data_IF_178298043881
#
_entry.id   IF_178298043881
#
_cell.length_a   1.000
_cell.length_b   1.000
_cell.length_c   1.000
_cell.angle_alpha   90.00
_cell.angle_beta   90.00
_cell.angle_gamma   90.00
#
_symmetry.space_group_name_H-M   'P 1'
#
loop_
_entity.id
_entity.type
_entity.pdbx_description
1 polymer ?
#
# COMPACT_ATOMS: atom_id res chain seq x y z
N UNK A 1 4.30 -33.14 8.23
CA UNK A 1 4.48 -31.90 8.86
C UNK A 1 4.10 -30.35 9.19
N UNK A 2 2.92 -30.36 10.31
CA UNK A 2 2.59 -29.21 10.70
C UNK A 2 3.50 -28.13 11.14
N UNK A 3 3.80 -27.40 10.07
CA UNK A 3 4.74 -25.79 10.11
C UNK A 3 3.91 -25.37 11.88
N UNK A 4 4.37 -24.65 12.94
CA UNK A 4 3.77 -24.98 14.21
C UNK A 4 2.82 -22.89 13.77
N UNK A 5 1.69 -22.79 14.26
CA UNK A 5 0.57 -21.43 13.93
C UNK A 5 1.49 -20.22 14.75
N UNK A 6 2.39 -20.29 15.87
CA UNK A 6 3.05 -19.37 16.07
C UNK A 6 4.40 -19.24 15.00
N UNK A 7 5.06 -19.81 13.98
CA UNK A 7 5.73 -19.43 13.15
C UNK A 7 5.87 -18.79 11.90
N UNK A 8 4.75 -19.29 11.89
CA UNK A 8 3.65 -18.58 10.46
C UNK A 8 3.47 -16.95 11.21
N UNK A 9 2.71 -16.99 12.11
CA UNK A 9 2.02 -15.55 12.56
C UNK A 9 3.30 -14.84 12.20
N UNK A 10 4.67 -15.42 13.14
CA UNK A 10 5.98 -14.12 13.20
C UNK A 10 6.37 -14.18 11.50
N UNK A 11 6.23 -14.81 10.27
CA UNK A 11 6.85 -14.55 9.83
C UNK A 11 6.27 -13.60 8.58
N UNK A 12 4.52 -13.57 9.28
CA UNK A 12 3.63 -12.78 8.28
C UNK A 12 3.79 -10.92 8.88
N UNK A 13 3.92 -11.10 10.43
CA UNK A 13 4.12 -9.53 10.96
C UNK A 13 5.55 -9.32 10.65
N UNK A 14 6.79 -10.01 10.43
CA UNK A 14 8.04 -10.10 10.10
C UNK A 14 8.17 -9.49 8.55
N UNK A 15 6.94 -9.93 7.69
CA UNK A 15 7.17 -9.43 6.21
C UNK A 15 6.35 -8.21 6.10
N UNK A 16 5.18 -7.80 6.88
CA UNK A 16 4.63 -6.56 6.95
C UNK A 16 5.51 -5.16 7.64
N UNK A 17 6.03 -5.81 8.88
CA UNK A 17 7.39 -4.84 9.19
C UNK A 17 8.63 -4.72 8.31
N UNK A 18 9.22 -5.47 6.99
CA UNK A 18 9.78 -5.41 6.20
C UNK A 18 9.26 -4.46 5.33
N UNK A 19 8.05 -4.80 4.90
CA UNK A 19 7.60 -3.66 3.76
C UNK A 19 7.15 -2.38 4.31
N UNK A 20 7.44 -2.16 5.49
CA UNK A 20 6.49 -0.95 6.42
C UNK A 20 8.09 0.09 5.90
N UNK A 21 8.96 -0.54 6.43
CA UNK A 21 10.18 -0.25 6.60
C UNK A 21 10.86 0.09 5.04
N UNK A 22 10.77 -0.91 4.00
CA UNK A 22 11.41 -0.14 2.53
C UNK A 22 9.86 0.86 2.18
N UNK A 23 8.87 0.64 1.86
CA UNK A 23 8.18 1.74 2.01
C UNK A 23 8.84 3.12 2.29
N UNK A 24 8.58 3.29 4.16
CA UNK A 24 9.80 4.42 4.25
C UNK A 24 10.61 4.71 3.73
N UNK A 25 11.63 3.81 3.43
CA UNK A 25 12.64 4.15 2.63
C UNK A 25 12.38 4.88 1.22
N UNK A 26 11.58 4.49 0.02
CA UNK A 26 10.96 4.48 -0.93
C UNK A 26 10.30 6.37 -0.48
N UNK A 27 9.61 5.95 0.50
CA UNK A 27 8.85 8.09 0.87
C UNK A 27 10.07 8.80 1.41
N UNK A 28 10.61 8.37 2.58
CA UNK A 28 12.12 9.20 2.42
C UNK A 28 12.92 9.69 1.40
N UNK A 29 12.96 9.18 0.27
CA UNK A 29 14.17 9.36 -0.73
C UNK A 29 13.15 10.54 -0.97
N UNK A 30 11.94 10.04 -1.64
CA UNK A 30 11.48 11.36 -2.21
C UNK A 30 11.18 12.60 -1.03
N UNK A 31 11.18 12.54 -0.26
CA UNK A 31 11.06 14.00 0.70
C UNK A 31 11.99 14.91 0.40
N UNK A 32 13.27 14.70 0.31
CA UNK A 32 14.77 15.26 0.12
C UNK A 32 14.27 16.61 -0.49
N UNK A 33 13.12 16.41 -2.13
CA UNK A 33 13.18 17.41 -3.04
C UNK A 33 11.94 17.58 -3.02
N UNK A 34 11.29 17.51 -2.47
CA UNK A 34 9.38 17.83 -2.08
C UNK A 34 9.38 18.47 -1.38
N UNK A 35 8.56 19.56 -1.95
CA UNK A 35 7.50 20.93 -1.28
C UNK A 35 7.06 20.64 0.25
N UNK A 36 6.19 19.29 0.10
CA UNK A 36 6.02 18.86 1.08
C UNK A 36 6.51 17.68 1.80
N UNK A 37 7.99 17.93 2.00
CA UNK A 37 8.67 16.78 2.91
C UNK A 37 7.99 16.65 4.21
N UNK A 38 7.39 18.00 4.82
CA UNK A 38 7.42 17.44 6.40
C UNK A 38 6.35 16.32 6.37
N UNK A 39 5.33 16.34 5.52
CA UNK A 39 4.01 15.48 5.37
C UNK A 39 4.83 13.98 5.12
N UNK A 40 5.65 14.07 3.97
CA UNK A 40 6.33 12.73 3.82
C UNK A 40 7.05 11.75 4.56
N UNK A 41 7.85 12.82 5.77
CA UNK A 41 8.40 12.99 6.95
C UNK A 41 7.42 12.11 7.98
N UNK A 42 6.37 12.77 8.01
CA UNK A 42 5.13 12.24 9.26
C UNK A 42 4.79 11.03 8.65
N UNK A 43 4.39 10.92 7.42
CA UNK A 43 4.01 9.33 6.88
C UNK A 43 5.25 8.28 6.89
N UNK A 44 6.77 8.66 6.92
CA UNK A 44 7.87 7.67 7.48
C UNK A 44 7.21 7.53 8.74
N UNK A 45 7.10 8.59 9.46
CA UNK A 45 7.44 8.28 11.18
C UNK A 45 6.41 7.33 11.27
N UNK A 46 5.22 7.55 10.68
CA UNK A 46 4.20 6.50 11.16
C UNK A 46 3.85 4.66 10.61
N UNK A 47 5.32 4.51 9.44
CA UNK A 47 5.48 3.57 9.20
C UNK A 47 6.45 2.92 9.75
N UNK A 48 7.42 3.55 10.31
CA UNK A 48 8.16 3.19 11.67
C UNK A 48 7.54 2.34 12.50
N UNK A 49 6.37 3.10 12.99
CA UNK A 49 5.56 2.46 14.22
C UNK A 49 5.12 1.68 14.02
N UNK A 50 4.26 1.36 12.77
CA UNK A 50 4.01 0.56 12.27
C UNK A 50 4.79 -0.98 12.11
N UNK A 51 6.26 -0.31 11.68
CA UNK A 51 7.10 -1.24 11.72
C UNK A 51 7.55 -2.10 12.94
N UNK A 52 7.70 -1.20 13.80
CA UNK A 52 8.01 -1.46 15.45
C UNK A 52 6.71 -3.02 15.46
N UNK A 53 5.63 -2.08 15.87
CA UNK A 53 4.43 -2.55 16.46
C UNK A 53 4.25 -4.08 15.59
N UNK A 54 4.42 -4.77 14.62
CA UNK A 54 4.33 -5.48 14.01
C UNK A 54 5.48 -6.53 14.62
N UNK A 55 6.85 -5.93 14.79
CA UNK A 55 7.49 -7.06 15.83
C UNK A 55 7.69 -7.26 16.88
N UNK A 56 6.79 -6.35 17.75
CA UNK A 56 6.83 -6.49 18.98
C UNK A 56 5.60 -7.17 19.97
N UNK A 57 4.48 -6.33 19.31
CA UNK A 57 3.32 -7.23 19.46
C UNK A 57 3.19 -8.36 19.15
N UNK A 58 2.46 -9.35 20.29
CA UNK A 58 2.01 -10.68 20.12
C UNK A 58 0.92 -10.53 19.52
N UNK A 59 0.57 -12.19 18.91
CA UNK A 59 -0.62 -11.96 17.96
C UNK A 59 -1.96 -12.47 19.00
N UNK A 60 -3.07 -11.90 19.33
CA UNK A 60 -4.12 -12.50 20.11
C UNK A 60 -4.57 -13.29 20.22
N UNK A 61 -4.95 -13.84 21.50
CA UNK A 61 -4.87 -14.86 21.39
C UNK A 61 -6.66 -14.40 22.26
N UNK A 62 -7.55 -16.05 21.20
CA UNK A 62 -8.84 -16.15 21.41
C UNK A 62 -8.97 -17.15 21.63
N UNK A 63 -10.01 -17.42 22.71
CA UNK A 63 -10.36 -19.22 23.04
C UNK A 63 -9.55 -20.25 22.99
N UNK A 64 -7.96 -19.77 23.57
CA UNK A 64 -6.76 -20.26 23.19
C UNK A 64 -6.53 -20.35 22.16
N UNK A 65 -6.77 -20.12 21.14
CA UNK A 65 -6.45 -20.22 19.47
C UNK A 65 -5.41 -18.52 19.52
N UNK A 66 -4.33 -18.98 19.31
CA UNK A 66 -3.94 -17.97 18.15
C UNK A 66 -4.33 -17.44 16.93
N UNK A 67 -4.95 -15.97 16.98
CA UNK A 67 -5.27 -15.31 15.47
C UNK A 67 -3.72 -14.89 14.80
N UNK A 68 -3.57 -15.55 13.48
CA UNK A 68 -2.44 -14.94 13.00
C UNK A 68 -2.56 -14.33 11.67
N UNK A 69 -3.98 -13.59 11.32
CA UNK A 69 -4.16 -12.44 10.10
C UNK A 69 -5.30 -11.65 10.62
N UNK A 70 -4.54 -10.88 11.85
CA UNK A 70 -4.65 -9.74 12.67
C UNK A 70 -3.35 -9.07 12.67
N UNK A 71 -3.80 -7.46 11.99
CA UNK A 71 -2.96 -6.57 12.56
C UNK A 71 -3.23 -6.14 14.07
N UNK A 72 -2.05 -5.90 14.10
CA UNK A 72 -1.98 -5.42 15.62
C UNK A 72 -2.14 -4.08 15.59
N UNK A 73 -3.19 -3.60 16.66
CA UNK A 73 -4.20 -2.26 16.96
C UNK A 73 -3.17 -1.10 16.93
N UNK A 74 -1.57 -1.07 17.39
CA UNK A 74 -1.06 -0.16 17.21
C UNK A 74 -0.46 0.04 15.77
N UNK A 75 0.09 -0.98 14.98
CA UNK A 75 0.02 -0.86 13.64
C UNK A 75 -0.95 -0.26 12.71
N UNK A 76 -2.07 -0.79 12.75
CA UNK A 76 -3.84 -0.30 12.55
C UNK A 76 -3.67 0.97 12.52
N UNK A 77 -3.61 1.60 13.79
CA UNK A 77 -3.92 2.65 13.97
C UNK A 77 -2.44 3.58 13.10
N UNK A 78 -1.51 3.58 13.21
CA UNK A 78 0.04 4.36 12.46
C UNK A 78 -0.64 4.26 11.03
N UNK A 79 -1.03 2.59 10.72
CA UNK A 79 -0.63 2.63 9.09
C UNK A 79 -2.48 3.84 8.25
N UNK A 80 -3.05 3.46 9.23
CA UNK A 80 -4.59 4.89 9.60
C UNK A 80 -4.22 5.97 9.11
N UNK A 81 -3.33 6.49 10.15
CA UNK A 81 -2.93 7.99 10.67
C UNK A 81 -2.31 7.81 9.04
N UNK A 82 -1.21 7.33 8.87
CA UNK A 82 -0.26 7.43 7.44
C UNK A 82 -1.38 7.71 6.29
N UNK A 83 -2.57 6.68 6.33
CA UNK A 83 -3.73 7.13 4.93
C UNK A 83 -4.30 7.87 4.65
N UNK A 84 -4.53 8.67 6.33
CA UNK A 84 -5.40 10.17 5.85
C UNK A 84 -4.58 10.93 5.96
N UNK A 85 -3.20 11.21 6.36
CA UNK A 85 -2.28 12.18 5.87
C UNK A 85 -1.67 12.55 4.75
N UNK A 86 -1.56 11.38 3.99
CA UNK A 86 -1.45 11.16 2.25
C UNK A 86 -2.08 11.71 1.71
N UNK A 87 -3.54 11.37 2.36
CA UNK A 87 -5.48 11.54 1.66
C UNK A 87 -5.65 12.88 1.80
N UNK A 88 -5.38 13.51 3.17
CA UNK A 88 -5.52 14.87 3.11
C UNK A 88 -4.30 16.33 2.47
N UNK A 89 -3.21 15.57 1.95
CA UNK A 89 -2.21 16.12 0.85
C UNK A 89 -1.65 15.20 -0.02
N UNK A 90 -2.93 15.20 -1.01
CA UNK A 90 -2.40 14.55 -2.70
C UNK A 90 -1.26 14.66 -3.18
N UNK A 91 -1.00 16.12 -3.02
CA UNK A 91 0.29 17.37 -3.92
C UNK A 91 1.61 16.54 -3.23
N UNK A 92 1.50 15.92 -2.14
CA UNK A 92 2.56 15.11 -1.76
C UNK A 92 2.95 14.08 -2.76
N UNK A 93 2.31 13.37 -3.36
CA UNK A 93 2.60 12.46 -4.55
C UNK A 93 2.65 11.46 -4.29
N UNK A 94 1.68 10.78 -3.16
CA UNK A 94 1.58 9.49 -2.21
C UNK A 94 0.29 9.58 -1.99
N UNK A 95 -0.07 7.83 -2.71
CA UNK A 95 -1.25 7.88 -2.55
C UNK A 95 -1.55 6.67 -1.19
N UNK A 96 -2.92 7.16 -0.75
CA UNK A 96 -3.00 6.42 0.66
C UNK A 96 -3.45 4.95 0.38
N UNK A 97 -3.53 4.34 -0.62
CA UNK A 97 -3.75 2.91 -1.28
C UNK A 97 -2.61 2.43 -0.61
N UNK A 98 -1.31 2.90 -1.23
CA UNK A 98 0.03 2.36 -0.67
C UNK A 98 0.19 1.74 0.31
N UNK A 99 -0.12 2.19 1.38
CA UNK A 99 -0.43 1.41 3.10
C UNK A 99 -0.79 0.22 2.89
N UNK A 100 -1.89 -0.23 2.29
CA UNK A 100 -2.58 -0.98 2.04
C UNK A 100 -1.72 -2.46 1.65
N UNK A 101 -0.60 -2.20 1.08
CA UNK A 101 -0.02 -3.37 0.28
C UNK A 101 1.23 -3.60 1.86
N UNK A 102 1.34 -2.78 2.39
CA UNK A 102 1.81 -3.44 3.64
C UNK A 102 1.32 -4.50 4.31
N UNK A 103 0.02 -4.88 4.43
CA UNK A 103 -0.78 -5.82 5.13
C UNK A 103 -1.70 -6.81 4.03
N UNK A 104 -1.27 -6.52 3.17
CA UNK A 104 -2.08 -7.29 2.12
C UNK A 104 -1.73 -8.92 2.24
N UNK A 105 -0.48 -9.55 2.44
CA UNK A 105 -0.54 -10.85 2.96
C UNK A 105 -1.18 -11.02 4.46
N UNK A 106 -1.42 -10.07 5.12
CA UNK A 106 -1.68 -10.60 6.22
C UNK A 106 -3.45 -10.84 5.98
N UNK A 107 -4.10 -9.19 5.75
CA UNK A 107 -5.68 -9.56 5.52
C UNK A 107 -6.27 -10.72 3.96
N UNK A 108 -5.34 -10.80 2.93
CA UNK A 108 -5.41 -11.22 1.86
C UNK A 108 -6.19 -10.31 1.11
N UNK A 109 -6.19 -8.84 1.11
CA UNK A 109 -6.85 -8.08 0.86
C UNK A 109 -5.76 -7.00 0.24
N UNK A 110 -6.20 -7.24 -1.62
CA UNK A 110 -5.36 -6.17 -2.09
C UNK A 110 -6.26 -4.91 -2.23
N UNK A 111 -5.14 -3.82 -2.60
CA UNK A 111 -5.92 -2.83 -2.61
C UNK A 111 -7.08 -2.48 -4.34
N UNK A 112 -8.43 -2.51 -3.98
CA UNK A 112 -9.29 -2.01 -4.78
C UNK A 112 -8.66 -0.99 -6.14
N UNK A 113 -8.82 -0.75 -6.70
CA UNK A 113 -8.44 0.02 -8.15
C UNK A 113 -9.89 0.78 -8.31
N UNK A 114 -10.18 2.02 -8.56
CA UNK A 114 -11.38 2.33 -8.91
C UNK A 114 -12.04 2.20 -9.95
N UNK A 115 -13.37 1.25 -10.17
CA UNK A 115 -13.84 0.81 -11.17
C UNK A 115 -14.28 2.09 -11.87
N UNK A 116 -13.41 3.12 -12.76
CA UNK A 116 -13.59 3.53 -13.72
C UNK A 116 -14.41 3.26 -14.94
N UNK A 117 -15.93 3.76 -15.34
CA UNK A 117 -16.99 3.16 -16.31
C UNK A 117 -16.47 4.30 -17.35
N UNK A 118 -16.24 3.37 -18.71
CA UNK A 118 -16.35 4.76 -19.41
C UNK A 118 -16.60 4.84 -20.65
N UNK A 119 -17.52 5.42 -21.58
CA UNK A 119 -17.52 5.02 -23.00
C UNK A 119 -17.07 4.92 -23.92
N UNK A 120 -15.66 5.76 -23.75
CA UNK A 120 -14.60 6.30 -24.42
C UNK A 120 -13.30 4.60 -24.45
N UNK A 121 -13.33 3.76 -25.35
CA UNK A 121 -12.88 2.79 -25.85
C UNK A 121 -11.04 2.83 -25.10
N UNK A 122 -10.69 4.29 -26.11
CA UNK A 122 -8.99 4.74 -25.50
C UNK A 122 -8.73 5.02 -23.89
N UNK A 123 -9.16 5.62 -22.98
CA UNK A 123 -9.45 6.01 -21.86
C UNK A 123 -10.03 4.16 -21.22
N UNK A 124 -10.72 3.15 -21.55
CA UNK A 124 -11.08 1.94 -21.12
C UNK A 124 -9.76 0.99 -21.25
N UNK A 125 -8.60 1.03 -22.59
CA UNK A 125 -7.55 0.61 -22.64
C UNK A 125 -6.38 0.94 -21.49
N UNK A 126 -6.41 2.73 -21.86
CA UNK A 126 -5.65 2.82 -20.50
C UNK A 126 -5.46 2.68 -19.06
N UNK A 127 -6.88 2.73 -19.00
CA UNK A 127 -7.41 2.00 -17.36
C UNK A 127 -6.67 -0.02 -17.10
N UNK A 128 -7.08 -0.39 -18.28
CA UNK A 128 -6.67 -1.64 -17.99
C UNK A 128 -5.50 -1.64 -18.11
N UNK A 129 -4.55 -1.00 -18.94
CA UNK A 129 -2.98 -1.27 -19.44
C UNK A 129 -2.71 -0.76 -17.38
N UNK A 130 -3.53 0.60 -16.82
CA UNK A 130 -3.08 0.78 -15.59
C UNK A 130 -3.40 -0.72 -14.64
N UNK A 131 -4.30 -1.19 -14.51
CA UNK A 131 -4.64 -1.98 -13.93
C UNK A 131 -3.55 -3.27 -13.78
N UNK A 132 -3.38 -3.33 -15.02
CA UNK A 132 -2.31 -4.91 -15.59
C UNK A 132 -0.57 -4.79 -14.82
N UNK A 133 -0.80 -3.27 -15.13
CA UNK A 133 0.62 -2.63 -14.30
C UNK A 133 0.93 -3.05 -12.94
N UNK A 134 -0.11 -2.42 -12.57
CA UNK A 134 -0.29 -2.53 -11.48
C UNK A 134 -0.68 -4.08 -10.50
N UNK A 135 -1.02 -5.03 -11.11
CA UNK A 135 -1.01 -6.31 -10.54
C UNK A 135 -0.14 -6.45 -11.05
N UNK A 136 0.80 -6.59 -11.75
CA UNK A 136 2.56 -7.08 -12.20
C UNK A 136 3.02 -6.78 -11.13
N UNK A 137 3.40 -5.28 -10.42
CA UNK A 137 4.13 -5.06 -9.71
C UNK A 137 3.52 -5.31 -7.99
N UNK A 138 2.38 -5.55 -8.07
CA UNK A 138 1.76 -6.53 -6.85
C UNK A 138 2.32 -8.16 -6.60
N UNK A 139 2.34 -8.65 -7.76
CA UNK A 139 3.06 -10.00 -7.74
C UNK A 139 4.49 -9.41 -7.83
N UNK A 140 5.17 -8.38 -7.96
CA UNK A 140 6.48 -8.72 -7.79
C UNK A 140 6.83 -8.86 -6.37
N UNK A 141 5.78 -7.64 -5.65
CA UNK A 141 6.19 -7.48 -4.01
C UNK A 141 5.70 -8.60 -3.16
N UNK A 142 5.11 -9.42 -4.04
CA UNK A 142 4.17 -11.09 -3.15
C UNK A 142 5.80 -11.75 -3.22
N UNK A 143 6.01 -11.64 -4.32
CA UNK A 143 7.54 -12.82 -4.77
C UNK A 143 8.95 -12.16 -4.55
N UNK A 144 8.74 -11.21 -4.29
CA UNK A 144 10.08 -10.55 -3.55
C UNK A 144 10.71 -11.63 -2.48
N UNK A 145 12.33 -12.03 -2.51
CA UNK A 145 12.58 -12.78 -1.71
C UNK A 145 13.83 -11.93 -0.91
N UNK A 146 13.86 -10.90 -1.38
CA UNK A 146 15.20 -9.87 -0.68
C UNK A 146 14.69 -8.29 -0.98
N UNK A 147 14.95 -7.72 -0.35
CA UNK A 147 15.12 -6.25 0.07
C UNK A 147 15.03 -5.13 -1.35
N UNK A 148 15.57 -5.78 -2.12
CA UNK A 148 15.78 -4.54 -3.19
C UNK A 148 14.48 -4.85 -4.15
N UNK A 149 14.54 -6.03 -4.53
CA UNK A 149 13.19 -6.89 -5.23
C UNK A 149 11.84 -5.89 -4.50
N UNK A 150 11.69 -5.75 -3.22
CA UNK A 150 10.75 -5.11 -2.38
C UNK A 150 10.60 -3.49 -2.93
N UNK A 151 11.72 -2.92 -2.77
CA UNK A 151 11.78 -1.94 -3.00
C UNK A 151 11.62 -1.53 -4.46
N UNK A 152 11.81 -1.95 -5.17
CA UNK A 152 11.67 -1.88 -6.77
C UNK A 152 10.43 -1.64 -6.71
N UNK A 153 9.61 -2.90 -6.03
CA UNK A 153 8.03 -2.99 -6.56
C UNK A 153 7.42 -2.13 -6.03
N UNK A 154 7.24 -1.32 -4.81
CA UNK A 154 7.11 -0.50 -3.87
C UNK A 154 7.17 0.51 -4.57
N UNK A 155 8.39 0.88 -5.37
CA UNK A 155 8.86 2.68 -5.83
C UNK A 155 7.68 2.21 -7.47
N UNK A 156 7.69 1.12 -7.93
CA UNK A 156 7.19 1.10 -9.13
C UNK A 156 5.70 1.32 -8.84
N UNK A 157 4.88 0.49 -7.84
CA UNK A 157 3.47 0.89 -7.22
C UNK A 157 3.14 2.49 -7.07
N UNK A 158 4.38 3.05 -6.09
CA UNK A 158 4.26 4.30 -5.75
C UNK A 158 4.06 5.25 -6.78
N UNK A 159 4.59 4.90 -8.16
CA UNK A 159 4.70 5.56 -8.83
C UNK A 159 3.23 5.34 -10.09
N UNK A 160 2.54 4.15 -10.01
CA UNK A 160 1.56 3.69 -11.05
C UNK A 160 0.42 4.61 -10.03
N UNK A 161 0.44 4.43 -8.57
CA UNK A 161 -0.98 4.52 -7.89
C UNK A 161 -0.74 6.49 -8.11
N UNK A 162 0.20 7.74 -8.54
CA UNK A 162 0.16 9.05 -9.50
C UNK A 162 -0.94 9.00 -10.43
N UNK A 163 -0.78 7.75 -11.45
CA UNK A 163 -1.78 7.89 -12.55
C UNK A 163 -3.23 7.83 -12.39
N UNK A 164 -3.31 7.04 -10.72
CA UNK A 164 -5.01 6.66 -11.17
C UNK A 164 -5.79 8.46 -10.93
N UNK A 165 -5.14 9.03 -9.96
CA UNK A 165 -5.92 10.27 -10.18
C UNK A 165 -6.36 10.92 -11.58
N UNK A 166 -5.05 11.36 -12.64
CA UNK A 166 -5.52 11.78 -13.79
C UNK A 166 -6.74 10.90 -14.66
N UNK A 167 -6.07 9.23 -14.04
CA UNK A 167 -7.42 8.55 -15.22
C UNK A 167 -8.36 9.15 -14.32
N UNK A 168 -8.82 9.09 -13.18
CA UNK A 168 -9.89 9.33 -12.37
C UNK A 168 -10.64 10.23 -13.07
N UNK A 169 -9.70 11.46 -13.12
CA UNK A 169 -10.34 12.94 -13.47
C UNK A 169 -10.64 12.51 -15.18
N UNK A 170 -9.98 11.67 -15.95
CA UNK A 170 -10.11 11.76 -17.47
C UNK A 170 -11.67 10.86 -17.85
N UNK A 171 -12.09 10.29 -17.03
CA UNK A 171 -13.13 9.12 -17.24
C UNK A 171 -14.44 10.26 -16.76
N UNK A 172 -14.09 11.13 -15.13
CA UNK A 172 -15.38 11.83 -14.96
C UNK A 172 -15.54 13.31 -16.35
N UNK A 173 -14.39 13.59 -16.63
CA UNK A 173 -14.53 14.55 -17.75
C UNK A 173 -15.13 14.01 -19.08
N UNK A 174 -15.29 12.76 -19.55
CA UNK A 174 -15.53 12.17 -20.78
C UNK A 174 -17.22 11.51 -20.34
N UNK A 175 -17.36 11.17 -19.11
CA UNK A 175 -18.84 10.96 -19.19
C UNK A 175 -19.66 12.56 -18.84
N UNK A 176 -19.06 13.69 -18.60
CA UNK A 176 -19.91 14.72 -18.86
C UNK A 176 -19.82 14.98 -19.84
N UNK A 177 -18.77 15.01 -20.89
CA UNK A 177 -19.22 14.77 -22.26
C UNK A 177 -20.14 14.22 -23.08
N UNK A 178 -20.15 13.11 -22.83
CA UNK A 178 -21.25 12.20 -23.12
C UNK A 178 -22.80 12.44 -23.01
N UNK A 179 -23.33 13.49 -21.55
CA UNK A 179 -23.99 13.81 -21.08
C UNK A 179 -24.75 15.27 -22.12
N UNK A 180 -24.20 15.87 -22.83
CA UNK A 180 -24.13 17.12 -23.27
C UNK A 180 -24.78 16.53 -24.67
#
# INVERSE_FOLDING_TARGET
MTTPTSVIATARTSLAAARARDLAEVIRSRAASNPHSKTLMELVAHLHTAAESFETDAPPVIDGVTVTNTIPGTAGLALMQAMLAASDTPQAGISDCLFLYVTSHITRRVPELPALMTDSPQIDHQGSALRDRIGQAVRELDTASDRHGRVAALTKLAELHLWVVPYAAAVSADEYTAQR
#
